data_IF_640186226208
#
_entry.id   IF_640186226208
#
_cell.length_a   1.000
_cell.length_b   1.000
_cell.length_c   1.000
_cell.angle_alpha   90.00
_cell.angle_beta   90.00
_cell.angle_gamma   90.00
#
_symmetry.space_group_name_H-M   'P 1'
#
loop_
_entity.id
_entity.type
_entity.pdbx_description
1 polymer ?
#
# COMPACT_ATOMS: atom_id res chain seq x y z
N UNK A 1 29.39 -17.70 18.64
CA UNK A 1 29.30 -17.45 17.09
C UNK A 1 28.63 -17.03 16.25
N UNK A 2 28.10 -16.32 17.00
CA UNK A 2 27.26 -14.81 16.43
C UNK A 2 27.66 -13.50 15.41
N UNK A 3 29.09 -13.08 16.38
CA UNK A 3 29.73 -12.10 16.15
C UNK A 3 29.94 -12.06 14.73
N UNK A 4 30.55 -13.43 14.49
CA UNK A 4 31.78 -13.72 12.86
C UNK A 4 30.63 -13.62 12.11
N UNK A 5 29.35 -13.46 11.69
CA UNK A 5 28.37 -13.55 10.97
C UNK A 5 28.19 -12.02 10.94
N UNK A 6 27.59 -11.46 11.35
CA UNK A 6 27.18 -9.79 11.79
C UNK A 6 28.28 -8.76 11.87
N UNK A 7 29.55 -9.06 11.55
CA UNK A 7 30.95 -8.41 11.13
C UNK A 7 30.95 -8.80 9.16
N UNK A 8 30.98 -9.69 9.02
CA UNK A 8 31.01 -10.37 7.41
C UNK A 8 29.96 -9.18 6.63
N UNK A 9 28.43 -10.10 7.52
CA UNK A 9 27.69 -8.63 6.77
C UNK A 9 27.76 -7.32 6.29
N UNK A 10 27.93 -6.70 7.66
CA UNK A 10 28.67 -5.62 7.72
C UNK A 10 29.66 -5.17 6.74
N UNK A 11 30.63 -5.88 6.57
CA UNK A 11 31.75 -5.69 4.95
C UNK A 11 31.31 -5.90 3.95
N UNK A 12 30.16 -7.08 3.95
CA UNK A 12 29.97 -7.04 2.49
C UNK A 12 28.48 -5.76 2.47
N UNK A 13 27.96 -5.14 3.27
CA UNK A 13 27.00 -3.98 2.93
C UNK A 13 27.76 -3.00 2.83
N UNK A 14 29.28 -2.74 3.21
CA UNK A 14 29.91 -1.11 2.93
C UNK A 14 30.57 -1.61 1.64
N UNK A 15 30.82 -2.40 1.42
CA UNK A 15 31.61 -3.25 0.13
C UNK A 15 30.67 -2.82 -1.29
N UNK A 16 29.57 -3.07 -0.83
CA UNK A 16 28.32 -3.03 -2.29
C UNK A 16 27.30 -1.56 -2.15
N UNK A 17 28.03 -0.37 -1.08
CA UNK A 17 27.42 0.33 -0.98
C UNK A 17 27.73 1.53 -2.65
N UNK A 18 28.58 2.02 -2.87
CA UNK A 18 28.63 2.21 -4.17
C UNK A 18 27.89 1.13 -5.00
N UNK A 19 26.92 0.35 -5.41
CA UNK A 19 26.27 0.31 -5.93
C UNK A 19 24.53 0.81 -5.96
N UNK A 20 24.47 0.56 -4.71
CA UNK A 20 23.22 1.57 -4.04
C UNK A 20 23.31 2.91 -5.01
N UNK A 21 24.48 3.34 -4.91
CA UNK A 21 24.73 4.76 -5.38
C UNK A 21 24.68 4.67 -6.51
N UNK A 22 25.03 4.08 -7.30
CA UNK A 22 24.91 3.71 -8.99
C UNK A 22 23.56 3.40 -9.28
N UNK A 23 22.34 2.77 -8.39
CA UNK A 23 21.21 2.57 -9.06
C UNK A 23 20.14 3.76 -8.71
N UNK A 24 20.38 4.31 -7.39
CA UNK A 24 19.70 5.55 -7.07
C UNK A 24 20.04 6.82 -8.40
N UNK A 25 20.91 6.80 -9.10
CA UNK A 25 20.97 8.06 -10.43
C UNK A 25 19.84 7.44 -11.24
N UNK A 26 19.41 6.61 -11.69
CA UNK A 26 18.10 5.98 -12.20
C UNK A 26 16.66 6.89 -12.14
N UNK A 27 16.65 7.18 -11.26
CA UNK A 27 15.25 7.78 -10.19
C UNK A 27 15.77 9.42 -9.88
N UNK A 28 17.06 9.77 -10.67
CA UNK A 28 17.09 11.36 -10.17
C UNK A 28 15.71 12.30 -10.78
N UNK A 29 14.98 11.40 -11.99
CA UNK A 29 14.12 12.77 -12.18
C UNK A 29 12.74 11.88 -11.83
N UNK A 30 12.68 11.58 -10.68
CA UNK A 30 11.71 11.39 -9.45
C UNK A 30 11.54 12.70 -8.25
N UNK A 31 11.91 13.39 -8.29
CA UNK A 31 12.26 14.62 -7.65
C UNK A 31 12.27 14.62 -5.99
N UNK A 32 12.41 13.11 -5.98
CA UNK A 32 12.92 12.89 -4.65
C UNK A 32 13.99 13.38 -4.12
N UNK A 33 14.62 13.02 -2.52
CA UNK A 33 15.90 13.86 -2.37
C UNK A 33 16.72 12.37 -2.18
N UNK A 34 17.94 13.17 -2.63
CA UNK A 34 18.68 11.84 -3.52
C UNK A 34 19.01 10.88 -1.89
N UNK A 35 19.67 11.56 -0.36
CA UNK A 35 20.24 10.69 0.05
C UNK A 35 18.82 9.99 0.82
N UNK A 36 17.66 10.38 0.84
CA UNK A 36 16.72 9.76 0.78
C UNK A 36 16.65 8.58 0.13
N UNK A 37 17.08 8.70 -0.72
CA UNK A 37 16.84 7.29 -2.24
C UNK A 37 18.05 5.91 -1.53
N UNK A 38 19.07 6.79 -1.71
CA UNK A 38 20.08 6.15 -0.99
C UNK A 38 20.09 5.49 0.24
N UNK A 39 19.42 6.00 1.40
CA UNK A 39 19.15 5.54 2.52
C UNK A 39 17.95 3.99 2.20
N UNK A 40 16.79 4.34 1.11
CA UNK A 40 16.19 3.48 1.01
C UNK A 40 16.34 2.28 0.40
N UNK A 41 17.42 2.78 -0.64
CA UNK A 41 18.46 1.58 -1.62
C UNK A 41 19.11 0.70 -0.68
N UNK A 42 19.93 1.55 0.75
CA UNK A 42 20.55 0.70 1.52
C UNK A 42 19.78 -0.33 1.91
N UNK A 43 18.34 -0.35 2.56
CA UNK A 43 18.05 -0.92 3.09
C UNK A 43 17.48 -2.32 2.34
N UNK A 44 17.15 -1.85 1.06
CA UNK A 44 17.34 -3.41 -0.12
C UNK A 44 18.57 -4.16 -0.21
N UNK A 45 19.66 -3.19 0.08
CA UNK A 45 20.79 -4.01 -0.23
C UNK A 45 21.15 -4.97 1.15
N UNK A 46 20.73 -3.91 2.04
CA UNK A 46 21.02 -5.45 3.60
C UNK A 46 19.90 -6.41 3.37
N UNK A 47 18.39 -6.05 2.80
CA UNK A 47 17.76 -7.72 2.66
C UNK A 47 17.91 -8.10 1.37
N UNK A 48 19.34 -7.49 0.79
CA UNK A 48 19.49 -8.80 -0.30
C UNK A 48 20.69 -9.80 0.36
N UNK A 49 21.57 -8.74 0.94
CA UNK A 49 22.73 -9.90 1.86
C UNK A 49 22.18 -11.06 2.72
N UNK A 50 21.15 -10.62 2.96
CA UNK A 50 20.54 -11.28 4.46
C UNK A 50 19.95 -12.73 3.42
N UNK A 51 18.88 -12.41 2.61
CA UNK A 51 18.44 -13.37 2.00
C UNK A 51 19.31 -14.08 0.61
N UNK A 52 20.77 -13.68 0.31
CA UNK A 52 20.94 -14.22 -0.76
C UNK A 52 21.48 -15.83 -0.51
N UNK A 53 21.34 -16.42 -1.70
CA UNK A 53 21.62 -17.96 -1.53
C UNK A 53 22.83 -18.60 -2.75
N UNK A 54 24.01 -18.59 -2.33
CA UNK A 54 24.81 -19.25 -2.71
C UNK A 54 24.45 -20.14 -3.60
N UNK A 55 24.69 -20.58 -5.09
CA UNK A 55 24.64 -21.62 -5.76
C UNK A 55 23.13 -21.60 -6.95
N UNK A 56 22.54 -20.57 -6.83
CA UNK A 56 21.60 -20.30 -7.87
C UNK A 56 21.86 -19.71 -8.86
N UNK A 57 23.10 -19.65 -9.40
CA UNK A 57 23.62 -19.59 -10.66
C UNK A 57 23.20 -18.21 -10.81
N UNK A 58 23.00 -17.14 -9.88
CA UNK A 58 22.78 -15.69 -10.07
C UNK A 58 24.18 -14.70 -9.17
N UNK A 59 25.14 -13.90 -9.89
CA UNK A 59 25.77 -12.69 -8.68
C UNK A 59 25.21 -12.35 -7.76
N UNK A 60 25.56 -12.08 -6.65
CA UNK A 60 25.24 -11.27 -6.22
C UNK A 60 25.05 -10.06 -6.23
N UNK A 61 25.87 -8.76 -6.80
CA UNK A 61 25.12 -8.07 -7.26
C UNK A 61 24.58 -7.78 -8.36
N UNK A 62 24.03 -8.67 -9.04
CA UNK A 62 22.60 -8.69 -9.66
C UNK A 62 21.43 -8.98 -9.04
N UNK A 63 21.35 -9.93 -7.93
CA UNK A 63 20.58 -10.36 -7.16
C UNK A 63 20.44 -8.94 -6.32
N UNK A 64 21.62 -7.98 -5.65
CA UNK A 64 20.81 -6.50 -4.95
C UNK A 64 20.84 -5.65 -5.46
N UNK A 65 21.15 -5.33 -7.00
CA UNK A 65 20.69 -4.69 -7.96
C UNK A 65 19.09 -4.77 -7.65
N UNK A 66 17.93 -5.63 -8.07
CA UNK A 66 16.91 -6.00 -8.03
C UNK A 66 16.36 -5.66 -6.81
N UNK A 67 16.68 -6.21 -5.62
CA UNK A 67 16.21 -5.77 -4.57
C UNK A 67 16.33 -3.96 -4.07
N UNK A 68 17.23 -3.40 -4.75
CA UNK A 68 16.98 -2.10 -4.23
C UNK A 68 16.37 -0.97 -5.00
N UNK A 69 16.43 -1.69 -6.73
CA UNK A 69 15.45 -1.02 -7.25
C UNK A 69 13.83 -1.05 -6.92
N UNK A 70 13.53 -2.32 -6.10
CA UNK A 70 12.23 -2.80 -5.63
C UNK A 70 11.71 -2.28 -4.78
N UNK A 71 12.94 -1.59 -3.04
CA UNK A 71 12.96 -0.88 -2.32
C UNK A 71 12.12 0.35 -2.54
N UNK A 72 13.14 1.10 -3.54
CA UNK A 72 13.02 2.40 -4.06
C UNK A 72 11.69 2.48 -4.75
N UNK A 73 11.17 1.62 -5.48
CA UNK A 73 10.02 1.16 -6.57
C UNK A 73 8.79 1.53 -5.15
N UNK A 74 8.87 0.20 -4.00
CA UNK A 74 8.05 0.50 -2.87
C UNK A 74 7.88 1.78 -2.88
N UNK A 75 9.01 2.70 -2.16
CA UNK A 75 8.87 3.81 -1.59
C UNK A 75 8.12 4.80 -2.20
N UNK A 76 8.67 5.02 -3.69
CA UNK A 76 8.02 5.69 -4.50
C UNK A 76 6.50 5.77 -4.74
N UNK A 77 6.12 4.41 -4.39
CA UNK A 77 4.55 3.57 -4.82
C UNK A 77 3.80 4.29 -3.49
N UNK A 78 4.54 4.41 -2.44
CA UNK A 78 3.62 5.05 -1.26
C UNK A 78 3.80 6.82 -0.79
N UNK A 79 4.58 7.42 -1.98
CA UNK A 79 5.00 8.70 -1.47
C UNK A 79 3.64 9.52 -3.00
N UNK A 80 3.11 8.90 -4.12
CA UNK A 80 2.02 9.07 -5.02
C UNK A 80 0.40 8.75 -4.76
N UNK A 81 0.55 8.17 -2.82
CA UNK A 81 -0.36 7.86 -2.14
C UNK A 81 -0.78 9.36 -1.34
N UNK A 82 0.42 10.19 -1.03
CA UNK A 82 0.18 11.56 -0.22
C UNK A 82 0.46 12.67 -1.01
N UNK A 83 1.25 12.71 -2.09
CA UNK A 83 1.13 13.57 -3.16
C UNK A 83 0.06 14.72 -3.22
N UNK A 84 -0.55 14.30 -3.06
CA UNK A 84 -2.26 15.46 -3.17
C UNK A 84 -2.46 15.56 -1.89
N UNK A 85 -1.75 15.67 -0.45
CA UNK A 85 -1.84 16.01 0.42
C UNK A 85 -1.41 17.49 0.92
N UNK A 86 -2.70 18.39 0.74
CA UNK A 86 -2.58 20.12 0.65
C UNK A 86 -2.87 20.42 2.25
N UNK A 87 -1.60 21.40 3.34
CA UNK A 87 -2.05 21.18 4.58
C UNK A 87 -3.41 22.12 4.56
N UNK A 88 -4.56 21.75 5.56
CA UNK A 88 -5.82 22.08 5.94
C UNK A 88 -5.55 23.78 6.49
N UNK A 89 -4.30 23.85 6.65
CA UNK A 89 -3.75 25.74 7.31
C UNK A 89 -3.22 26.05 6.42
N UNK A 90 -3.25 26.03 4.88
CA UNK A 90 -2.79 26.52 4.11
C UNK A 90 -4.02 27.76 3.24
N UNK A 91 -3.45 29.06 3.09
CA UNK A 91 -4.65 29.47 2.79
C UNK A 91 -4.90 29.52 1.56
N UNK A 92 -6.27 29.56 1.17
CA UNK A 92 -6.56 29.08 -0.45
C UNK A 92 -7.46 30.19 -0.81
N UNK A 93 -8.06 31.50 -0.24
CA UNK A 93 -7.94 32.31 -0.65
C UNK A 93 -8.60 33.48 0.67
N UNK A 94 -9.25 34.55 0.51
CA UNK A 94 -9.41 35.89 1.00
C UNK A 94 -10.39 36.30 1.06
N UNK A 95 -11.52 36.56 2.40
CA UNK A 95 -12.60 36.90 2.42
C UNK A 95 -12.99 37.99 2.14
N UNK A 96 -14.40 38.42 2.22
CA UNK A 96 -14.76 39.90 1.83
C UNK A 96 -13.68 40.73 2.94
N UNK A 97 -13.52 40.96 3.73
CA UNK A 97 -12.78 41.87 4.79
C UNK A 97 -11.14 41.40 4.74
N UNK A 98 -10.94 40.61 3.59
CA UNK A 98 -9.28 40.13 3.68
C UNK A 98 -8.32 39.46 4.58
N UNK A 99 -9.11 38.96 5.34
CA UNK A 99 -8.52 38.11 6.22
C UNK A 99 -8.02 36.74 5.20
N UNK A 100 -7.47 35.74 5.92
CA UNK A 100 -7.36 34.47 5.39
C UNK A 100 -7.92 33.76 5.97
N UNK A 101 -8.49 32.93 4.53
CA UNK A 101 -9.30 31.64 4.73
C UNK A 101 -8.50 30.70 4.58
N UNK A 102 -8.74 29.03 4.94
CA UNK A 102 -7.93 28.04 5.21
C UNK A 102 -9.26 26.97 4.76
N UNK A 103 -8.77 25.77 4.80
CA UNK A 103 -9.44 24.50 4.17
C UNK A 103 -10.33 23.93 5.33
N UNK A 104 -9.62 24.27 6.52
CA UNK A 104 -10.16 24.05 8.05
C UNK A 104 -11.66 24.95 7.86
N UNK A 105 -11.75 25.83 7.60
CA UNK A 105 -12.94 27.09 8.14
C UNK A 105 -13.95 26.63 7.07
N UNK A 106 -13.65 26.00 6.09
CA UNK A 106 -14.76 25.40 4.69
C UNK A 106 -15.38 24.41 5.31
N UNK A 107 -14.04 23.23 5.87
CA UNK A 107 -14.75 22.02 6.07
C UNK A 107 -15.43 22.07 7.47
N UNK A 108 -16.43 23.00 7.41
CA UNK A 108 -17.27 22.80 8.67
C UNK A 108 -18.37 21.79 8.81
N UNK A 109 -18.75 21.23 9.70
CA UNK A 109 -19.57 19.86 9.90
C UNK A 109 -20.90 19.32 8.91
N UNK A 110 -21.00 19.46 7.40
CA UNK A 110 -21.91 19.79 6.48
C UNK A 110 -23.12 18.49 7.02
N UNK A 111 -24.22 19.40 6.96
CA UNK A 111 -25.65 19.05 7.04
C UNK A 111 -26.29 17.98 6.35
N UNK A 112 -25.51 17.46 5.57
CA UNK A 112 -25.65 16.11 4.71
C UNK A 112 -25.87 14.57 5.20
N UNK A 113 -24.81 14.56 6.59
CA UNK A 113 -25.16 13.26 7.32
C UNK A 113 -25.78 11.94 7.86
N UNK A 114 -27.23 12.88 7.18
CA UNK A 114 -28.59 11.69 6.61
C UNK A 114 -28.81 11.09 6.05
N UNK A 115 -28.53 11.94 4.36
CA UNK A 115 -28.94 11.75 3.43
C UNK A 115 -27.38 10.69 2.63
N UNK A 116 -26.35 11.12 2.83
CA UNK A 116 -25.66 10.05 2.60
C UNK A 116 -25.63 8.61 3.32
N UNK A 117 -25.63 8.65 4.94
CA UNK A 117 -26.45 7.63 6.09
C UNK A 117 -27.36 6.64 4.57
N UNK A 118 -28.42 7.24 4.18
CA UNK A 118 -29.52 6.70 3.83
C UNK A 118 -28.92 6.05 2.29
N UNK A 119 -28.32 6.72 1.62
CA UNK A 119 -28.12 6.04 0.56
C UNK A 119 -26.76 5.05 0.57
N UNK A 120 -25.72 5.12 1.56
CA UNK A 120 -24.67 4.59 2.13
C UNK A 120 -25.43 3.05 2.25
N UNK A 121 -26.63 3.09 3.10
CA UNK A 121 -27.19 1.66 3.48
C UNK A 121 -28.18 1.33 2.41
N UNK A 122 -28.48 1.58 1.22
CA UNK A 122 -29.26 1.56 0.22
C UNK A 122 -28.36 0.64 -0.69
N UNK A 123 -26.94 1.36 -0.97
CA UNK A 123 -26.07 0.61 -2.04
C UNK A 123 -25.48 -0.64 -0.98
N UNK A 124 -25.13 -0.38 0.47
CA UNK A 124 -24.50 -1.84 1.31
C UNK A 124 -25.95 -2.93 1.22
N UNK A 125 -27.44 -2.31 0.92
CA UNK A 125 -28.36 -3.64 0.55
C UNK A 125 -28.01 -4.09 -0.76
N UNK A 126 -27.50 -3.63 -1.43
CA UNK A 126 -27.18 -4.37 -3.17
C UNK A 126 -26.52 -5.01 -3.44
N UNK A 127 -24.90 -4.57 -2.22
CA UNK A 127 -23.83 -5.84 -2.46
C UNK A 127 -23.87 -6.58 -1.41
N UNK A 128 -25.12 -6.69 -0.59
CA UNK A 128 -25.17 -7.73 0.03
C UNK A 128 -26.31 -8.83 -0.61
N UNK A 129 -27.26 -8.31 -1.85
CA UNK A 129 -27.80 -9.35 -2.74
C UNK A 129 -26.68 -9.85 -3.81
N UNK A 130 -25.48 -9.33 -4.01
CA UNK A 130 -24.80 -9.55 -4.92
C UNK A 130 -23.75 -10.39 -4.76
N UNK A 131 -23.91 -10.94 -3.21
CA UNK A 131 -22.58 -11.78 -2.50
C UNK A 131 -22.36 -13.14 -3.27
N UNK A 132 -23.53 -13.64 -3.18
CA UNK A 132 -24.18 -15.09 -4.28
C UNK A 132 -23.39 -15.26 -5.54
N UNK A 133 -22.91 -13.91 -6.15
CA UNK A 133 -22.33 -15.04 -7.21
C UNK A 133 -20.54 -15.36 -6.92
N UNK A 134 -20.10 -14.82 -5.30
CA UNK A 134 -19.07 -15.13 -4.97
C UNK A 134 -18.64 -16.65 -4.43
N UNK A 135 -17.87 -17.92 -4.88
CA UNK A 135 -17.50 -18.54 -4.00
C UNK A 135 -17.42 -18.32 -2.61
N UNK A 136 -17.44 -19.56 -2.16
CA UNK A 136 -17.65 -19.58 -0.60
C UNK A 136 -16.35 -18.84 0.20
N UNK A 137 -15.38 -19.38 -0.81
CA UNK A 137 -13.97 -18.66 -0.06
C UNK A 137 -13.79 -17.05 -0.27
N UNK A 138 -14.46 -16.79 -1.20
CA UNK A 138 -13.95 -15.24 -1.56
C UNK A 138 -15.34 -14.82 -0.81
N UNK A 139 -16.79 -15.35 -0.51
CA UNK A 139 -17.44 -14.44 0.49
C UNK A 139 -16.64 -14.13 1.68
N UNK A 140 -16.19 -15.42 2.14
CA UNK A 140 -15.42 -15.25 3.11
C UNK A 140 -14.10 -14.17 3.68
N UNK A 141 -13.46 -14.16 2.48
CA UNK A 141 -12.60 -13.24 2.40
C UNK A 141 -13.26 -11.99 2.33
N UNK A 142 -13.92 -11.70 1.45
CA UNK A 142 -14.79 -10.46 1.21
C UNK A 142 -15.48 -10.00 2.54
N UNK A 143 -15.95 -10.79 3.29
CA UNK A 143 -17.13 -10.40 4.27
C UNK A 143 -16.32 -10.30 5.58
N UNK A 144 -14.97 -11.16 5.70
CA UNK A 144 -14.07 -10.84 6.46
C UNK A 144 -13.18 -9.25 6.61
N UNK A 145 -12.92 -8.83 5.59
CA UNK A 145 -12.32 -7.93 5.14
C UNK A 145 -12.61 -6.72 4.96
N UNK A 146 -14.37 -6.71 4.91
CA UNK A 146 -14.98 -5.57 4.59
C UNK A 146 -16.15 -5.30 5.99
N UNK A 147 -16.13 -6.32 7.01
CA UNK A 147 -16.77 -6.42 8.16
C UNK A 147 -18.58 -6.59 7.80
N UNK A 148 -18.86 -6.92 6.63
CA UNK A 148 -20.02 -7.42 6.09
C UNK A 148 -21.07 -8.50 7.40
N UNK A 149 -20.50 -9.09 8.09
CA UNK A 149 -21.24 -9.30 9.07
C UNK A 149 -21.93 -8.34 10.20
N UNK A 150 -23.38 -9.11 10.98
CA UNK A 150 -24.11 -7.75 11.79
C UNK A 150 -23.28 -7.35 13.21
N UNK A 151 -22.55 -6.11 12.69
CA UNK A 151 -21.53 -6.19 13.66
C UNK A 151 -20.30 -6.23 13.81
N UNK A 152 -19.96 -6.76 12.55
CA UNK A 152 -18.78 -7.54 12.03
C UNK A 152 -17.07 -6.06 12.11
N UNK A 153 -15.93 -6.73 12.19
CA UNK A 153 -15.10 -5.34 11.97
C UNK A 153 -14.45 -5.45 10.91
N UNK A 154 -13.82 -4.76 10.27
CA UNK A 154 -12.67 -5.12 8.83
C UNK A 154 -11.81 -6.15 9.92
N UNK A 155 -11.29 -6.62 8.80
CA UNK A 155 -9.86 -7.52 8.81
C UNK A 155 -9.05 -7.31 7.56
N UNK A 156 -7.94 -6.78 8.64
CA UNK A 156 -6.41 -6.76 7.43
C UNK A 156 -6.10 -8.46 6.76
N UNK A 157 -5.67 -8.17 5.45
CA UNK A 157 -5.28 -9.30 4.40
C UNK A 157 -4.54 -10.00 5.23
N UNK A 158 -3.50 -9.75 6.50
CA UNK A 158 -2.60 -10.27 7.32
C UNK A 158 -3.45 -11.32 8.19
N UNK A 159 -4.42 -10.75 8.49
CA UNK A 159 -5.65 -11.15 10.07
C UNK A 159 -6.38 -12.51 9.51
N UNK A 160 -6.94 -12.20 8.06
CA UNK A 160 -7.52 -13.08 7.27
C UNK A 160 -6.65 -14.39 7.08
N UNK A 161 -5.36 -14.26 6.41
CA UNK A 161 -4.39 -15.15 6.26
C UNK A 161 -4.14 -16.02 7.58
N UNK A 162 -3.48 -15.28 8.24
CA UNK A 162 -3.79 -16.10 9.72
C UNK A 162 -4.83 -17.44 9.99
N UNK A 163 -5.97 -16.43 9.90
CA UNK A 163 -7.50 -17.53 10.01
C UNK A 163 -7.31 -18.51 9.31
N UNK A 164 -7.56 -18.13 8.05
CA UNK A 164 -7.67 -19.36 6.93
C UNK A 164 -6.10 -19.54 6.19
N UNK A 165 -5.21 -20.18 7.55
CA UNK A 165 -3.94 -20.85 6.61
C UNK A 165 -3.72 -20.67 5.96
N UNK A 166 -4.02 -19.30 5.30
CA UNK A 166 -2.85 -19.34 3.65
C UNK A 166 -2.16 -18.23 3.99
N UNK A 167 -1.56 -17.80 2.96
CA UNK A 167 -0.28 -16.39 2.82
C UNK A 167 -1.24 -15.61 2.39
N UNK A 168 -0.73 -14.36 3.08
CA UNK A 168 -1.33 -12.83 2.63
C UNK A 168 -1.80 -12.38 1.58
N UNK A 169 -0.58 -13.10 0.46
CA UNK A 169 -0.83 -12.89 -1.44
C UNK A 169 -1.63 -13.69 -1.90
N UNK A 170 -1.85 -14.63 -1.08
CA UNK A 170 -2.91 -15.57 -1.44
C UNK A 170 -4.41 -15.09 -1.09
N UNK A 171 -4.67 -14.67 -0.31
CA UNK A 171 -5.70 -13.40 0.36
C UNK A 171 -5.85 -12.59 -0.44
N UNK A 172 -4.98 -11.52 -0.85
CA UNK A 172 -4.82 -10.52 -2.17
C UNK A 172 -5.38 -10.75 -3.29
N UNK A 173 -5.10 -11.97 -3.99
CA UNK A 173 -5.78 -12.27 -4.91
C UNK A 173 -6.66 -12.87 -5.33
N UNK A 174 -7.67 -13.04 -4.08
CA UNK A 174 -9.12 -14.06 -3.61
C UNK A 174 -9.28 -12.58 -3.49
N UNK A 175 -8.93 -11.47 -3.12
CA UNK A 175 -10.11 -10.52 -2.36
C UNK A 175 -10.31 -9.48 -3.78
N UNK A 176 -8.93 -9.58 -5.17
CA UNK A 176 -9.06 -8.74 -6.27
C UNK A 176 -10.18 -9.79 -7.54
N UNK A 177 -9.53 -10.90 -7.19
CA UNK A 177 -11.01 -11.46 -8.23
C UNK A 177 -12.15 -11.42 -7.70
N UNK A 178 -12.74 -11.47 -6.13
CA UNK A 178 -13.88 -11.75 -5.43
C UNK A 178 -14.72 -10.05 -6.04
N UNK A 179 -13.77 -9.03 -5.96
CA UNK A 179 -13.81 -7.48 -5.99
C UNK A 179 -14.30 -6.95 -7.52
N UNK A 180 -13.80 -7.96 -8.20
CA UNK A 180 -13.87 -7.62 -9.85
C UNK A 180 -15.21 -8.66 -10.66
N UNK A 181 -15.64 -9.55 -10.10
CA UNK A 181 -17.02 -10.08 -9.87
C UNK A 181 -18.28 -9.05 -9.36
N UNK A 182 -17.63 -9.07 -7.96
CA UNK A 182 -18.96 -7.66 -7.71
C UNK A 182 -19.19 -6.61 -8.48
N UNK A 183 -17.83 -6.09 -8.92
CA UNK A 183 -17.89 -4.51 -9.80
C UNK A 183 -18.66 -5.06 -10.91
N UNK A 184 -18.38 -5.97 -11.74
CA UNK A 184 -18.66 -6.67 -13.17
C UNK A 184 -20.69 -6.63 -12.77
N UNK A 185 -20.95 -7.27 -12.28
CA UNK A 185 -22.29 -7.59 -11.46
C UNK A 185 -22.76 -6.10 -11.30
N UNK A 186 -22.05 -5.68 -10.71
CA UNK A 186 -22.93 -4.23 -10.43
C UNK A 186 -22.96 -3.02 -11.23
N UNK A 187 -22.26 -3.26 -12.15
CA UNK A 187 -22.44 -2.57 -13.37
C UNK A 187 -23.52 -3.28 -14.40
N UNK A 188 -23.44 -4.08 -14.53
CA UNK A 188 -24.76 -4.99 -15.32
C UNK A 188 -26.00 -4.61 -14.79
N UNK A 189 -26.22 -4.20 -13.47
CA UNK A 189 -27.70 -4.34 -13.28
C UNK A 189 -27.69 -2.32 -13.60
N UNK A 190 -27.02 -1.47 -14.20
CA UNK A 190 -26.93 -0.20 -14.47
C UNK A 190 -27.16 -0.13 -15.58
N UNK A 191 -27.15 -0.69 -16.43
CA UNK A 191 -27.97 -0.93 -17.80
C UNK A 191 -29.36 -1.47 -18.00
#
# INVERSE_FOLDING_TARGET
MAEGNAHSRNLLIEHNLRLVAHIVKKFDNTGEDQEDLISIGTIGLIKAIESFQQGKGTKLATFAARCIENEILMHLRSLKKTRKDVSLHDPIGTDKEGNEITLIDILGTEADDVVDKVQLKIEKSKIYRNLDILDDREKEVVIGRFGLEAGGEERTQREIAKELGISRSYVSRIEKRALMKLYHEFYKQKS
#
